data_IF_071056697750
#
_entry.id   IF_071056697750
#
_cell.length_a   1.000
_cell.length_b   1.000
_cell.length_c   1.000
_cell.angle_alpha   90.00
_cell.angle_beta   90.00
_cell.angle_gamma   90.00
#
_symmetry.space_group_name_H-M   'P 1'
#
loop_
_entity.id
_entity.type
_entity.pdbx_description
1 polymer ?
#
# COMPACT_ATOMS: atom_id res chain seq x y z
N UNK A 1 7.67 2.79 27.62
CA UNK A 1 9.38 2.28 27.23
C UNK A 1 8.97 1.78 25.57
N UNK A 2 9.26 3.24 25.30
CA UNK A 2 8.76 3.22 23.90
C UNK A 2 10.16 3.80 22.55
N UNK A 3 10.82 2.79 22.21
CA UNK A 3 11.97 3.72 20.89
C UNK A 3 10.88 3.78 19.57
N UNK A 4 9.77 5.06 19.93
CA UNK A 4 8.76 4.82 18.76
C UNK A 4 9.85 6.11 17.44
N UNK A 5 11.20 5.98 17.38
CA UNK A 5 12.36 6.30 16.52
C UNK A 5 12.61 6.04 15.73
N UNK A 6 12.56 4.32 15.55
CA UNK A 6 12.90 3.91 14.30
C UNK A 6 11.84 3.81 13.17
N UNK A 7 12.68 4.15 11.99
CA UNK A 7 11.79 5.41 11.05
C UNK A 7 10.98 4.07 10.43
N UNK A 8 10.02 4.25 9.89
CA UNK A 8 8.79 3.24 9.61
C UNK A 8 9.86 2.25 8.37
N UNK A 9 9.58 0.86 8.67
CA UNK A 9 10.00 0.16 7.66
C UNK A 9 9.93 0.23 6.26
N UNK A 10 10.70 -0.13 5.39
CA UNK A 10 10.18 -0.61 4.22
C UNK A 10 8.77 -0.99 3.56
N UNK A 11 8.41 -2.31 4.45
CA UNK A 11 7.45 -2.99 4.53
C UNK A 11 6.09 -1.89 5.39
N UNK A 12 6.32 -1.05 6.46
CA UNK A 12 5.61 -0.43 6.67
C UNK A 12 5.01 0.95 5.48
N UNK A 13 5.83 1.41 5.08
CA UNK A 13 6.17 2.28 4.59
C UNK A 13 4.64 2.15 2.79
N UNK A 14 5.14 0.34 2.70
CA UNK A 14 4.29 0.11 1.52
C UNK A 14 2.87 -0.08 2.25
N UNK A 15 2.82 -0.64 3.30
CA UNK A 15 1.12 -1.07 3.65
C UNK A 15 0.75 0.50 3.84
N UNK A 16 1.08 1.39 4.58
CA UNK A 16 0.75 2.34 4.41
C UNK A 16 0.23 3.05 3.11
N UNK A 17 1.22 3.21 1.75
CA UNK A 17 0.69 3.39 0.44
C UNK A 17 -0.19 2.41 0.14
N UNK A 18 -0.48 1.14 0.32
CA UNK A 18 -1.22 0.09 0.05
C UNK A 18 -2.48 0.71 0.39
N UNK A 19 -2.93 0.83 1.94
CA UNK A 19 -4.20 1.64 2.51
C UNK A 19 -4.54 2.61 1.77
N UNK A 20 -3.87 3.75 1.56
CA UNK A 20 -4.30 4.78 1.01
C UNK A 20 -5.17 5.03 -0.46
N UNK A 21 -4.19 3.73 -1.07
CA UNK A 21 -4.63 3.61 -2.50
C UNK A 21 -6.01 2.76 -2.37
N UNK A 22 -6.16 2.68 -1.12
CA UNK A 22 -7.47 1.94 -1.21
C UNK A 22 -8.71 2.55 -0.54
N UNK A 23 -8.08 3.40 0.52
CA UNK A 23 -9.34 4.38 0.66
C UNK A 23 -9.50 5.22 -0.68
N UNK A 24 -8.42 5.64 -1.59
CA UNK A 24 -8.63 6.79 -2.58
C UNK A 24 -10.13 5.88 -3.55
N UNK A 25 -9.26 4.43 -3.69
CA UNK A 25 -10.36 3.99 -4.67
C UNK A 25 -11.48 3.63 -4.13
N UNK A 26 -12.01 3.80 -3.24
CA UNK A 26 -13.46 3.65 -2.09
C UNK A 26 -14.35 4.72 -2.84
N UNK A 27 -13.44 5.76 -2.16
CA UNK A 27 -13.82 7.49 -2.36
C UNK A 27 -14.29 7.27 -3.83
N UNK A 28 -13.64 7.12 -4.61
CA UNK A 28 -13.75 7.47 -6.69
C UNK A 28 -14.39 6.58 -6.83
N UNK A 29 -14.66 4.75 -6.50
CA UNK A 29 -15.38 4.61 -7.10
C UNK A 29 -16.63 4.54 -6.94
N UNK A 30 -16.98 5.56 -5.91
CA UNK A 30 -18.55 5.94 -6.11
C UNK A 30 -18.63 7.25 -6.72
N UNK A 31 -17.52 8.21 -7.25
CA UNK A 31 -17.22 9.36 -8.27
C UNK A 31 -17.27 9.07 -9.58
N UNK A 32 -16.39 8.36 -9.57
CA UNK A 32 -14.83 8.52 -11.13
C UNK A 32 -14.74 6.82 -11.21
N UNK A 33 -15.07 5.72 -11.68
CA UNK A 33 -14.92 4.91 -11.92
C UNK A 33 -13.86 4.13 -12.60
N UNK A 34 -12.78 5.25 -13.42
CA UNK A 34 -11.56 5.53 -14.08
C UNK A 34 -10.59 5.34 -13.39
N UNK A 35 -10.83 6.85 -12.72
CA UNK A 35 -9.92 7.22 -11.36
C UNK A 35 -9.91 6.08 -10.05
N UNK A 36 -10.74 5.00 -10.08
CA UNK A 36 -10.75 4.22 -9.38
C UNK A 36 -10.03 3.03 -9.56
N UNK A 37 -10.66 2.54 -10.53
CA UNK A 37 -9.40 1.63 -11.78
C UNK A 37 -7.89 1.87 -11.54
N UNK A 38 -7.57 2.86 -12.05
CA UNK A 38 -5.99 3.03 -11.64
C UNK A 38 -5.65 3.55 -10.31
N UNK A 39 -6.23 3.38 -9.23
CA UNK A 39 -6.19 3.16 -7.92
C UNK A 39 -5.59 1.78 -7.70
N UNK A 40 -6.94 0.72 -7.69
CA UNK A 40 -6.62 -0.24 -7.49
C UNK A 40 -5.58 -1.03 -8.08
N UNK A 41 -5.23 -0.83 -9.24
CA UNK A 41 -3.85 -1.22 -10.37
C UNK A 41 -2.69 -0.47 -9.29
N UNK A 42 -2.95 0.42 -8.53
CA UNK A 42 -1.60 0.70 -8.05
C UNK A 42 -2.01 -0.05 -6.54
N UNK A 43 -2.62 -0.47 -5.90
CA UNK A 43 -2.78 -0.91 -4.67
C UNK A 43 -2.18 -1.99 -5.04
N UNK A 44 -2.52 -2.95 -6.29
CA UNK A 44 -2.09 -4.81 -6.91
C UNK A 44 -0.58 -4.00 -6.80
N UNK A 45 -0.04 -3.25 -7.62
CA UNK A 45 0.94 -3.18 -7.81
C UNK A 45 1.87 -3.25 -6.32
N UNK A 46 1.50 -2.18 -5.62
CA UNK A 46 2.22 -2.62 -4.04
C UNK A 46 2.15 -3.67 -3.34
N UNK A 47 1.17 -4.46 -3.33
CA UNK A 47 0.79 -5.36 -2.87
C UNK A 47 1.89 -6.66 -3.35
N UNK A 48 2.34 -6.30 -4.86
CA UNK A 48 3.11 -6.98 -5.28
C UNK A 48 4.21 -7.27 -4.94
N UNK A 49 4.96 -5.92 -4.80
CA UNK A 49 5.94 -5.40 -4.02
C UNK A 49 6.18 -5.86 -2.43
N UNK A 50 4.94 -5.82 -2.05
CA UNK A 50 4.60 -6.37 -0.18
C UNK A 50 5.14 -7.40 -0.47
N UNK A 51 4.85 -8.60 -1.09
CA UNK A 51 5.27 -10.23 -2.03
C UNK A 51 6.44 -10.36 -1.78
N UNK A 52 6.96 -9.61 -2.55
CA UNK A 52 8.66 -9.37 -3.25
C UNK A 52 9.59 -9.12 -2.06
N UNK A 53 9.05 -8.14 -0.99
CA UNK A 53 9.95 -7.56 0.38
C UNK A 53 10.00 -9.35 1.13
N UNK A 54 8.66 -9.24 1.23
CA UNK A 54 8.30 -10.78 2.24
C UNK A 54 9.49 -11.39 2.00
N UNK A 55 9.26 -12.13 0.25
CA UNK A 55 10.49 -13.22 -0.02
C UNK A 55 11.97 -12.64 0.30
N UNK A 56 11.84 -11.66 0.09
CA UNK A 56 13.28 -11.01 0.51
C UNK A 56 13.75 -11.42 1.67
N UNK A 57 13.07 -11.03 2.43
CA UNK A 57 13.15 -10.91 4.25
C UNK A 57 13.08 -11.89 4.73
N UNK A 58 12.22 -13.13 3.76
CA UNK A 58 12.32 -14.25 4.65
C UNK A 58 13.35 -15.51 3.93
N UNK A 59 14.47 -15.03 3.26
CA UNK A 59 15.65 -16.20 3.47
C UNK A 59 16.70 -15.81 3.81
#
# INVERSE_FOLDING_TARGET
MFNIFKGKSERQKLNDQYKRAMEEYYQLSTVDRRKADEKMARADEISKQLDALDKKEGN
#
